data_IF_915477999717
#
_entry.id   IF_915477999717
#
_cell.length_a   1.000
_cell.length_b   1.000
_cell.length_c   1.000
_cell.angle_alpha   90.00
_cell.angle_beta   90.00
_cell.angle_gamma   90.00
#
_symmetry.space_group_name_H-M   'P 1'
#
loop_
_entity.id
_entity.type
_entity.pdbx_description
1 polymer ?
#
# COMPACT_ATOMS: atom_id res chain seq x y z
N UNK A 1 48.92 16.64 -4.86
CA UNK A 1 48.28 15.10 -5.31
C UNK A 1 48.20 14.16 -4.25
N UNK A 2 46.75 13.89 -4.01
CA UNK A 2 47.23 12.33 -3.10
C UNK A 2 46.57 11.01 -3.93
N UNK A 3 47.49 10.27 -3.93
CA UNK A 3 47.27 8.57 -4.80
C UNK A 3 46.59 7.77 -3.80
N UNK A 4 45.51 8.15 -4.01
CA UNK A 4 44.58 6.48 -3.12
C UNK A 4 45.08 5.01 -4.05
N UNK A 5 45.80 4.31 -3.45
CA UNK A 5 45.55 3.26 -3.88
C UNK A 5 44.80 1.87 -3.20
N UNK A 6 43.14 2.30 -3.40
CA UNK A 6 42.28 1.06 -3.08
C UNK A 6 42.44 -0.66 -3.03
N UNK A 7 42.83 -1.24 -2.41
CA UNK A 7 43.11 -3.01 -2.24
C UNK A 7 41.57 -3.28 -2.08
N UNK A 8 41.80 -4.65 -2.46
CA UNK A 8 40.55 -5.47 -2.44
C UNK A 8 39.80 -5.48 -1.40
N UNK A 9 38.63 -5.45 -1.39
CA UNK A 9 38.03 -5.08 -0.15
C UNK A 9 38.03 -6.71 0.98
N UNK A 10 38.29 -6.51 1.90
CA UNK A 10 37.96 -8.12 2.48
C UNK A 10 36.53 -8.27 2.79
N UNK A 11 36.18 -9.60 3.02
CA UNK A 11 35.18 -10.30 2.94
C UNK A 11 34.90 -11.20 3.94
N UNK A 12 33.35 -10.83 4.37
CA UNK A 12 32.61 -11.68 5.72
C UNK A 12 32.99 -13.62 5.47
N UNK A 13 34.05 -14.09 5.68
CA UNK A 13 33.78 -15.50 5.37
C UNK A 13 32.93 -16.39 6.33
N UNK A 14 32.45 -16.13 7.68
CA UNK A 14 31.67 -16.74 8.10
C UNK A 14 31.51 -15.94 9.95
N UNK A 15 30.36 -16.13 9.96
CA UNK A 15 29.59 -15.62 11.27
C UNK A 15 29.25 -16.62 11.98
N UNK A 16 29.77 -16.62 13.65
CA UNK A 16 29.93 -17.51 14.25
C UNK A 16 28.84 -16.63 15.78
N UNK A 17 27.93 -17.57 16.35
CA UNK A 17 27.35 -17.60 17.59
C UNK A 17 27.37 -18.13 18.76
N UNK A 18 28.20 -17.82 19.60
CA UNK A 18 28.45 -18.68 21.03
C UNK A 18 27.24 -18.26 21.91
N UNK A 19 27.17 -19.08 23.14
CA UNK A 19 25.82 -19.43 24.28
C UNK A 19 24.56 -19.65 23.48
N UNK A 20 24.31 -19.43 22.31
CA UNK A 20 23.02 -19.89 22.06
C UNK A 20 22.68 -21.40 22.11
N UNK A 21 21.38 -21.53 23.11
CA UNK A 21 21.25 -23.05 23.56
C UNK A 21 19.37 -23.27 22.56
N UNK A 22 19.00 -22.21 22.90
CA UNK A 22 17.49 -21.79 22.81
C UNK A 22 17.24 -21.69 21.09
N UNK A 23 18.20 -20.84 20.55
CA UNK A 23 17.98 -20.69 18.78
C UNK A 23 19.23 -21.29 18.55
N UNK A 24 18.72 -21.44 16.81
CA UNK A 24 19.90 -22.39 16.12
C UNK A 24 20.66 -21.20 15.73
N UNK A 25 21.73 -21.39 15.50
CA UNK A 25 22.77 -20.68 14.66
C UNK A 25 22.04 -20.08 13.42
N UNK A 26 20.69 -20.63 12.53
CA UNK A 26 20.25 -20.15 11.41
C UNK A 26 19.30 -19.62 11.84
N UNK A 27 18.33 -19.51 12.76
CA UNK A 27 17.55 -18.74 13.20
C UNK A 27 18.46 -17.48 13.39
N UNK A 28 19.40 -17.37 14.11
CA UNK A 28 20.03 -16.07 14.79
C UNK A 28 20.76 -15.33 13.13
N UNK A 29 21.44 -16.10 12.03
CA UNK A 29 21.67 -15.64 10.74
C UNK A 29 20.49 -14.99 10.23
N UNK A 30 19.24 -15.37 10.20
CA UNK A 30 17.83 -14.85 9.18
C UNK A 30 17.64 -13.52 9.95
N UNK A 31 17.85 -13.43 11.47
CA UNK A 31 17.24 -11.96 11.73
C UNK A 31 18.33 -10.91 12.16
N UNK A 32 20.05 -11.03 11.02
CA UNK A 32 20.96 -10.17 11.04
C UNK A 32 20.82 -10.16 9.27
N UNK A 33 21.27 -8.87 8.78
CA UNK A 33 21.05 -7.92 8.08
C UNK A 33 22.93 -8.45 7.31
N UNK A 34 24.17 -8.52 8.22
CA UNK A 34 25.34 -8.85 7.93
C UNK A 34 25.11 -10.47 7.49
N UNK A 35 25.71 -10.77 6.27
CA UNK A 35 25.81 -12.23 5.50
C UNK A 35 27.11 -12.47 5.37
N UNK A 36 27.39 -14.17 5.59
CA UNK A 36 28.87 -14.48 5.04
C UNK A 36 28.74 -14.52 3.74
N UNK A 37 29.69 -14.72 3.08
CA UNK A 37 30.25 -14.68 1.67
C UNK A 37 29.26 -16.37 0.93
N UNK A 38 28.44 -16.16 0.27
CA UNK A 38 27.51 -17.25 0.06
C UNK A 38 28.08 -17.30 -1.81
N UNK A 39 28.21 -18.58 -2.35
CA UNK A 39 28.49 -18.80 -3.35
C UNK A 39 27.36 -17.84 -4.77
N UNK A 40 26.18 -17.16 -4.08
CA UNK A 40 26.04 -16.00 -5.18
C UNK A 40 26.32 -14.80 -4.81
N UNK A 41 27.49 -14.76 -3.98
CA UNK A 41 28.03 -13.18 -3.18
C UNK A 41 28.84 -11.93 -4.49
N UNK A 42 28.63 -12.54 -6.16
CA UNK A 42 28.93 -11.80 -7.56
C UNK A 42 27.18 -11.51 -7.72
N UNK A 43 26.26 -11.91 -7.50
CA UNK A 43 24.71 -10.90 -7.51
C UNK A 43 24.45 -10.02 -6.51
N UNK A 44 24.33 -10.78 -5.11
CA UNK A 44 24.31 -9.80 -4.35
C UNK A 44 25.49 -9.37 -3.06
N UNK A 45 25.30 -8.11 -2.78
CA UNK A 45 26.56 -7.85 -1.91
C UNK A 45 26.50 -7.88 -0.46
N UNK A 46 26.67 -9.31 -0.22
CA UNK A 46 26.72 -10.06 0.92
C UNK A 46 28.31 -10.47 0.97
N UNK A 47 29.05 -10.67 1.95
CA UNK A 47 29.81 -10.65 2.84
C UNK A 47 30.88 -9.43 2.94
N UNK A 48 30.37 -8.05 2.37
CA UNK A 48 30.47 -7.22 2.77
C UNK A 48 30.71 -6.66 4.05
N UNK A 49 31.70 -6.24 4.35
CA UNK A 49 31.67 -5.76 5.91
C UNK A 49 31.37 -4.64 5.87
N UNK A 50 30.29 -3.86 6.48
CA UNK A 50 29.28 -2.61 7.13
C UNK A 50 29.40 -2.27 8.91
N UNK A 51 30.20 -1.37 9.20
CA UNK A 51 30.45 -1.49 10.93
C UNK A 51 29.01 -0.85 11.41
N UNK A 52 28.45 -0.24 10.74
CA UNK A 52 27.08 0.35 11.04
C UNK A 52 25.94 -0.57 11.11
N UNK A 53 25.59 -1.41 9.94
CA UNK A 53 24.79 -2.31 9.90
C UNK A 53 25.07 -3.44 11.19
N UNK A 54 26.42 -4.13 11.15
CA UNK A 54 26.83 -4.83 12.16
C UNK A 54 26.30 -4.39 13.77
N UNK A 55 26.41 -3.27 14.16
CA UNK A 55 25.99 -2.77 15.23
C UNK A 55 24.40 -2.75 15.50
N UNK A 56 23.37 -2.34 13.89
CA UNK A 56 22.25 -2.55 14.29
C UNK A 56 21.78 -4.33 14.29
N UNK A 57 22.40 -4.98 14.09
CA UNK A 57 22.27 -6.40 13.97
C UNK A 57 22.32 -6.74 15.55
N UNK A 58 23.45 -6.28 16.18
CA UNK A 58 23.25 -6.59 17.86
C UNK A 58 22.08 -6.53 18.53
N UNK A 59 21.08 -5.39 18.06
CA UNK A 59 19.82 -4.66 18.58
C UNK A 59 19.03 -5.35 17.58
N UNK A 60 19.13 -6.06 16.74
CA UNK A 60 18.18 -6.81 15.81
C UNK A 60 17.98 -8.46 16.65
N UNK A 61 19.13 -8.56 17.17
CA UNK A 61 19.33 -10.15 17.92
C UNK A 61 18.77 -10.14 19.23
N UNK A 62 19.18 -8.73 20.10
CA UNK A 62 18.26 -8.53 21.23
C UNK A 62 16.95 -8.09 21.20
N UNK A 63 16.46 -7.73 20.57
CA UNK A 63 14.97 -7.66 19.96
C UNK A 63 14.40 -8.70 19.90
N UNK A 64 14.65 -9.82 19.08
CA UNK A 64 14.55 -10.92 18.39
C UNK A 64 14.76 -12.05 19.37
N UNK A 65 15.39 -12.11 20.86
CA UNK A 65 15.47 -12.78 22.14
C UNK A 65 14.24 -11.96 23.01
N UNK A 66 14.67 -10.74 22.91
CA UNK A 66 13.00 -9.80 24.25
C UNK A 66 11.63 -10.64 23.37
N UNK A 67 11.77 -10.73 22.44
CA UNK A 67 10.38 -11.05 21.40
C UNK A 67 9.80 -12.54 21.62
N UNK A 68 10.91 -13.20 22.18
CA UNK A 68 10.82 -14.71 22.40
C UNK A 68 10.68 -15.12 24.57
N UNK A 69 10.97 -13.94 25.10
CA UNK A 69 10.65 -13.68 26.46
C UNK A 69 11.98 -13.66 27.30
N UNK A 70 12.84 -13.26 26.50
CA UNK A 70 14.49 -13.31 27.31
C UNK A 70 15.19 -11.68 27.34
N UNK A 71 14.08 -11.47 28.43
CA UNK A 71 14.23 -9.67 28.93
C UNK A 71 15.49 -9.65 29.08
N UNK A 72 16.40 -10.34 29.75
CA UNK A 72 17.67 -10.22 30.42
C UNK A 72 18.62 -10.69 29.40
N UNK A 73 18.58 -10.70 28.36
CA UNK A 73 19.88 -11.50 27.37
C UNK A 73 20.75 -10.44 27.19
N UNK A 74 22.30 -10.90 26.88
CA UNK A 74 23.03 -9.92 26.87
C UNK A 74 23.68 -10.25 25.59
N UNK A 75 24.27 -9.51 24.47
CA UNK A 75 25.00 -9.97 23.59
C UNK A 75 25.82 -8.43 23.74
N UNK A 76 27.52 -9.29 23.42
CA UNK A 76 28.33 -8.98 23.58
C UNK A 76 29.30 -8.28 22.10
N UNK A 77 29.94 -7.17 22.59
CA UNK A 77 30.20 -6.38 21.11
C UNK A 77 30.91 -7.35 20.29
N UNK A 78 30.29 -7.70 18.72
CA UNK A 78 30.96 -8.60 18.02
C UNK A 78 32.83 -8.63 17.66
N UNK A 79 33.35 -9.56 17.87
CA UNK A 79 34.59 -9.49 18.15
C UNK A 79 35.11 -10.25 16.11
N UNK A 80 35.47 -9.11 16.14
CA UNK A 80 36.06 -9.02 14.46
C UNK A 80 37.96 -9.56 13.75
N UNK A 81 37.60 -10.73 13.29
CA UNK A 81 39.15 -11.07 13.48
C UNK A 81 39.48 -11.31 11.74
N UNK A 82 40.65 -10.46 11.54
CA UNK A 82 40.85 -10.21 9.98
C UNK A 82 41.93 -11.00 9.75
N UNK A 83 41.91 -12.23 9.37
CA UNK A 83 43.11 -12.63 8.75
C UNK A 83 43.61 -11.87 7.26
N UNK A 84 44.54 -11.13 7.21
CA UNK A 84 45.25 -10.10 6.74
C UNK A 84 45.95 -10.95 5.34
N UNK A 85 46.57 -12.42 5.55
CA UNK A 85 47.09 -13.28 4.64
C UNK A 85 45.91 -13.03 3.43
N UNK A 86 44.48 -13.55 4.19
CA UNK A 86 43.70 -14.35 3.15
C UNK A 86 42.43 -13.42 2.40
N UNK A 87 42.90 -11.88 3.44
CA UNK A 87 41.13 -10.83 3.09
C UNK A 87 40.20 -11.46 3.95
N UNK A 88 40.17 -12.50 4.45
CA UNK A 88 38.70 -12.78 5.53
C UNK A 88 38.88 -12.41 6.59
N UNK A 89 37.17 -11.90 6.69
CA UNK A 89 36.76 -11.60 8.00
C UNK A 89 35.88 -12.17 8.78
N UNK A 90 36.16 -12.94 9.91
CA UNK A 90 35.15 -13.99 10.61
C UNK A 90 34.88 -13.04 11.59
N UNK A 91 33.34 -13.05 12.10
CA UNK A 91 32.84 -12.41 13.25
C UNK A 91 32.43 -13.51 14.20
N UNK A 92 32.48 -13.24 15.16
CA UNK A 92 32.22 -14.19 16.42
C UNK A 92 31.17 -12.94 17.49
N UNK A 93 29.75 -13.46 17.62
CA UNK A 93 29.00 -12.43 18.30
C UNK A 93 28.66 -13.90 19.88
N UNK A 94 28.97 -13.68 20.71
CA UNK A 94 28.76 -14.00 22.02
C UNK A 94 27.36 -13.79 22.54
N UNK A 95 26.48 -14.53 22.82
CA UNK A 95 24.64 -14.35 23.82
C UNK A 95 24.62 -14.71 24.68
N UNK A 96 24.37 -14.44 25.77
CA UNK A 96 24.24 -14.84 27.24
C UNK A 96 22.55 -14.92 27.18
N UNK A 97 21.83 -15.79 26.91
CA UNK A 97 20.17 -15.61 26.75
C UNK A 97 20.00 -15.46 28.25
N UNK A 98 20.04 -15.52 29.24
CA UNK A 98 19.36 -15.45 30.21
C UNK A 98 18.00 -16.37 30.77
N UNK A 99 16.99 -16.09 31.32
CA UNK A 99 15.84 -16.81 31.86
C UNK A 99 14.80 -16.22 30.50
N UNK A 100 13.83 -17.50 30.40
CA UNK A 100 12.47 -17.02 29.79
C UNK A 100 11.41 -16.43 30.53
N UNK A 101 10.91 -15.69 30.15
CA UNK A 101 9.75 -15.02 30.84
C UNK A 101 8.76 -14.74 30.14
N UNK A 102 7.30 -15.43 30.94
CA UNK A 102 5.91 -15.65 30.36
C UNK A 102 5.36 -14.50 30.96
N UNK A 103 4.21 -14.03 30.33
CA UNK A 103 3.12 -13.22 30.52
C UNK A 103 2.35 -13.31 32.32
N UNK A 104 2.31 -12.22 33.39
CA UNK A 104 1.95 -12.34 34.64
C UNK A 104 0.41 -11.90 34.42
N UNK A 105 0.47 -11.34 35.45
CA UNK A 105 -0.72 -10.44 35.40
C UNK A 105 -1.15 -9.66 34.77
N UNK A 106 -2.44 -9.54 33.64
CA UNK A 106 -2.51 -8.01 33.28
C UNK A 106 -3.65 -7.05 33.72
N UNK A 107 -3.45 -5.85 34.58
CA UNK A 107 -4.53 -5.21 34.66
C UNK A 107 -4.32 -3.88 33.59
N UNK A 108 -5.44 -3.17 33.46
CA UNK A 108 -5.92 -2.23 32.54
C UNK A 108 -6.74 -1.25 33.77
N UNK A 109 -6.49 -0.23 33.28
CA UNK A 109 -7.21 1.01 33.99
C UNK A 109 -8.34 1.53 32.99
N UNK A 110 -9.50 1.04 32.62
CA UNK A 110 -10.26 1.81 31.61
C UNK A 110 -11.01 2.71 32.35
N UNK A 111 -11.67 3.27 30.93
CA UNK A 111 -12.64 4.88 31.40
C UNK A 111 -13.61 4.41 30.65
N UNK A 112 -14.34 5.92 30.58
CA UNK A 112 -15.86 5.51 30.03
C UNK A 112 -15.93 5.67 28.38
N UNK A 113 -14.31 5.86 27.83
CA UNK A 113 -14.40 5.84 26.80
C UNK A 113 -13.85 4.46 26.05
N UNK A 114 -13.19 3.45 26.58
CA UNK A 114 -12.39 2.71 26.06
C UNK A 114 -12.79 1.17 27.07
N UNK A 115 -13.75 0.38 27.13
CA UNK A 115 -14.14 -0.78 28.01
C UNK A 115 -12.51 -1.69 28.33
N UNK A 116 -12.90 -2.20 29.23
CA UNK A 116 -11.74 -2.96 29.79
C UNK A 116 -10.88 -4.35 28.82
N UNK A 117 -12.45 -4.93 28.30
CA UNK A 117 -12.15 -5.74 27.68
C UNK A 117 -12.01 -5.77 26.12
N UNK A 118 -11.85 -4.21 25.80
CA UNK A 118 -11.70 -3.87 24.44
C UNK A 118 -10.25 -3.53 24.36
N UNK A 119 -9.39 -3.17 25.33
CA UNK A 119 -8.10 -2.83 26.13
C UNK A 119 -7.51 -4.14 25.72
N UNK A 120 -7.95 -5.08 26.21
CA UNK A 120 -7.68 -6.66 26.46
C UNK A 120 -7.53 -7.51 25.26
N UNK A 121 -8.76 -7.41 24.50
CA UNK A 121 -8.31 -7.95 22.59
C UNK A 121 -7.57 -6.87 21.71
N UNK A 122 -7.17 -5.79 21.97
CA UNK A 122 -6.55 -5.33 21.36
C UNK A 122 -5.04 -5.25 21.50
N UNK A 123 -4.44 -5.92 22.53
CA UNK A 123 -3.37 -6.28 22.67
C UNK A 123 -2.80 -7.49 22.43
N UNK A 124 -3.85 -8.09 22.31
CA UNK A 124 -3.98 -9.51 21.40
C UNK A 124 -2.55 -10.53 22.15
N UNK A 125 -2.33 -10.39 23.82
CA UNK A 125 -1.50 -11.25 24.53
C UNK A 125 -2.74 -11.71 25.66
N UNK A 126 -2.43 -13.12 26.08
CA UNK A 126 -2.93 -13.73 27.43
C UNK A 126 -1.61 -13.88 28.53
N UNK A 127 -2.48 -13.62 29.30
CA UNK A 127 -1.34 -14.20 30.98
C UNK A 127 -0.80 -16.01 30.18
N UNK A 128 0.12 -16.02 30.92
CA UNK A 128 0.93 -17.96 30.64
C UNK A 128 1.56 -17.68 29.03
N UNK A 129 1.39 -16.60 28.31
CA UNK A 129 2.28 -16.76 26.79
C UNK A 129 3.41 -16.29 27.17
N UNK A 130 4.33 -16.42 26.24
CA UNK A 130 5.77 -15.96 26.17
C UNK A 130 5.56 -14.84 26.05
N UNK A 131 6.71 -14.10 27.16
CA UNK A 131 6.24 -12.45 26.88
C UNK A 131 6.76 -12.12 25.63
N UNK A 132 6.56 -11.00 24.86
CA UNK A 132 7.20 -10.43 23.78
C UNK A 132 6.87 -9.41 24.00
N UNK A 133 7.76 -8.07 23.62
CA UNK A 133 8.21 -6.78 23.88
C UNK A 133 7.79 -6.09 22.56
N UNK A 134 7.48 -6.64 21.45
CA UNK A 134 6.87 -6.46 19.79
C UNK A 134 5.43 -6.49 19.98
N UNK A 135 5.20 -7.64 21.09
CA UNK A 135 3.66 -7.52 20.43
C UNK A 135 2.82 -6.34 21.79
N UNK A 136 4.29 -6.36 22.99
CA UNK A 136 3.47 -5.82 23.62
C UNK A 136 3.38 -3.47 23.24
N UNK A 137 4.73 -3.59 22.49
CA UNK A 137 4.77 -2.31 21.97
C UNK A 137 3.12 -2.51 21.02
N UNK A 138 3.04 -3.00 20.16
CA UNK A 138 1.95 -3.25 19.04
C UNK A 138 0.51 -3.31 19.48
N UNK A 139 0.60 -3.89 20.72
CA UNK A 139 -0.85 -3.77 21.53
C UNK A 139 -1.40 -2.05 22.17
N UNK A 140 -0.09 -1.22 22.94
CA UNK A 140 -0.19 -0.24 23.05
C UNK A 140 -0.08 0.56 21.73
N UNK A 141 0.18 0.29 20.39
CA UNK A 141 -0.23 1.06 19.32
C UNK A 141 -1.63 0.82 18.95
N UNK A 142 -2.10 -0.47 19.12
CA UNK A 142 -3.82 -0.68 18.62
C UNK A 142 -4.72 -0.02 20.00
N UNK A 143 -4.29 -0.29 21.39
CA UNK A 143 -5.30 0.68 22.33
C UNK A 143 -5.06 2.46 21.52
N UNK A 144 -3.88 2.62 21.43
CA UNK A 144 -3.90 4.59 21.07
C UNK A 144 -4.83 4.27 19.76
N UNK A 145 -4.43 3.52 18.91
CA UNK A 145 -5.50 3.35 17.47
C UNK A 145 -7.23 3.56 18.13
N UNK A 146 -8.04 2.88 19.26
CA UNK A 146 -8.84 2.74 19.37
C UNK A 146 -9.23 4.24 20.07
N UNK A 147 -8.31 4.82 20.73
CA UNK A 147 -8.61 6.33 21.56
C UNK A 147 -8.89 7.06 20.09
N UNK A 148 -7.83 7.02 19.12
CA UNK A 148 -7.70 7.85 18.24
C UNK A 148 -9.00 8.49 17.02
N UNK A 149 -9.73 6.90 17.28
CA UNK A 149 -10.57 6.44 16.28
C UNK A 149 -11.91 7.39 17.09
N UNK A 150 -12.19 7.54 18.32
CA UNK A 150 -12.85 8.31 19.03
C UNK A 150 -12.91 9.34 19.43
N UNK A 151 -11.10 10.50 18.67
CA UNK A 151 -11.46 11.66 18.93
C UNK A 151 -10.14 12.00 19.52
N UNK A 152 -9.79 11.49 20.25
CA UNK A 152 -8.25 11.27 21.26
C UNK A 152 -7.20 11.06 20.39
N UNK A 153 -6.97 11.69 19.46
CA UNK A 153 -5.59 12.03 18.71
C UNK A 153 -4.26 12.09 19.52
N UNK A 154 -4.33 12.40 20.99
CA UNK A 154 -3.28 12.38 21.89
C UNK A 154 -3.08 11.85 23.02
N UNK A 155 -4.00 10.49 22.92
CA UNK A 155 -4.00 9.52 24.21
C UNK A 155 -2.59 8.83 24.38
N UNK A 156 -2.39 8.79 25.89
CA UNK A 156 -0.78 8.49 26.24
C UNK A 156 -1.37 7.03 26.92
N UNK A 157 -0.82 5.92 26.39
CA UNK A 157 -1.42 4.47 26.55
C UNK A 157 0.56 4.16 27.19
N UNK A 158 0.42 4.10 28.91
CA UNK A 158 1.99 3.72 29.22
C UNK A 158 1.84 2.03 29.92
N UNK A 159 2.55 0.96 29.34
CA UNK A 159 3.17 -0.32 29.85
C UNK A 159 3.78 -0.18 30.70
N UNK A 160 3.41 -0.09 32.10
CA UNK A 160 4.21 -0.20 33.48
C UNK A 160 4.27 -1.68 33.46
N UNK A 161 5.53 -2.11 33.48
CA UNK A 161 6.06 -3.64 33.14
C UNK A 161 6.64 -3.97 34.78
N UNK A 162 5.93 -4.85 35.34
CA UNK A 162 6.90 -5.52 36.55
C UNK A 162 7.36 -6.89 35.98
N UNK A 163 8.77 -6.61 36.33
CA UNK A 163 9.70 -8.40 35.91
C UNK A 163 9.82 -8.96 37.35
N UNK A 164 9.21 -10.21 37.28
CA UNK A 164 9.16 -10.76 38.53
C UNK A 164 10.30 -12.30 38.29
N UNK A 165 11.60 -12.19 39.02
CA UNK A 165 12.68 -13.18 38.80
C UNK A 165 11.97 -14.58 39.09
N UNK A 166 11.67 -14.77 40.35
CA UNK A 166 11.29 -15.85 40.72
C UNK A 166 9.91 -16.64 40.32
N UNK A 167 9.28 -16.03 40.08
CA UNK A 167 7.74 -16.69 38.84
C UNK A 167 7.92 -16.59 37.53
N UNK A 168 9.58 -16.01 36.97
CA UNK A 168 9.52 -16.45 36.05
C UNK A 168 8.48 -15.09 34.47
N UNK A 169 7.72 -14.43 35.72
CA UNK A 169 6.84 -13.95 34.96
C UNK A 169 6.98 -11.75 34.84
N UNK A 170 5.85 -11.70 33.71
CA UNK A 170 6.41 -10.07 33.69
C UNK A 170 4.43 -9.59 33.74
N UNK A 171 4.25 -8.81 34.99
CA UNK A 171 2.87 -8.56 35.52
C UNK A 171 3.11 -6.95 33.84
N UNK A 172 2.20 -6.86 33.48
CA UNK A 172 1.76 -5.77 32.55
C UNK A 172 0.52 -4.88 33.06
N UNK A 173 1.05 -3.52 33.41
CA UNK A 173 -0.27 -2.59 33.70
C UNK A 173 0.02 -1.84 32.78
N UNK A 174 -1.26 -1.21 32.28
CA UNK A 174 -1.70 -0.55 31.26
C UNK A 174 -2.28 0.68 31.46
N UNK A 175 -1.50 1.35 32.07
CA UNK A 175 -2.42 3.10 32.20
C UNK A 175 -2.33 4.25 31.36
N UNK A 176 -3.59 4.48 31.04
CA UNK A 176 -4.42 5.29 29.96
C UNK A 176 -4.95 6.75 30.29
N UNK A 177 -4.12 7.59 29.91
CA UNK A 177 -4.26 9.34 29.57
C UNK A 177 -5.17 9.34 28.59
N UNK A 178 -6.01 9.24 28.19
CA UNK A 178 -6.87 9.89 27.24
C UNK A 178 -6.76 11.50 26.54
N UNK A 179 -6.65 11.94 27.35
CA UNK A 179 -6.35 13.14 26.81
C UNK A 179 -7.65 14.24 26.97
N UNK A 180 -7.53 14.97 25.66
CA UNK A 180 -8.64 16.10 25.71
C UNK A 180 -9.43 15.51 23.87
N UNK A 181 -10.82 15.30 23.61
CA UNK A 181 -11.18 15.03 22.26
C UNK A 181 -10.57 16.32 21.44
N UNK A 182 -10.15 16.12 19.90
CA UNK A 182 -9.46 16.90 18.87
C UNK A 182 -9.93 16.77 17.86
N UNK A 183 -10.40 18.30 17.00
CA UNK A 183 -11.03 18.32 15.95
C UNK A 183 -10.02 18.44 14.63
N UNK A 184 -10.13 18.16 13.66
CA UNK A 184 -9.29 18.25 12.39
C UNK A 184 -9.68 19.86 12.24
N UNK A 185 -7.96 20.51 12.27
CA UNK A 185 -8.00 21.72 11.87
C UNK A 185 -7.97 22.05 10.20
N UNK A 186 -6.80 22.45 9.59
CA UNK A 186 -6.51 22.77 8.60
C UNK A 186 -5.96 21.50 7.36
N UNK A 187 -6.80 20.91 6.64
CA UNK A 187 -6.19 20.12 5.58
C UNK A 187 -5.32 20.88 4.79
N UNK A 188 -4.16 20.74 4.50
CA UNK A 188 -3.09 21.43 3.65
C UNK A 188 -2.59 20.35 2.58
N UNK A 189 -2.39 20.70 1.51
CA UNK A 189 -2.07 19.85 0.47
C UNK A 189 -0.53 20.48 -0.27
N UNK A 190 0.52 19.94 -0.62
CA UNK A 190 1.44 20.35 -0.40
C UNK A 190 1.67 19.30 -2.18
N UNK A 191 3.25 20.29 -3.04
CA UNK A 191 3.55 19.36 -3.76
C UNK A 191 2.89 19.21 -4.91
N UNK A 192 1.54 18.98 -4.79
CA UNK A 192 0.30 18.85 -6.87
C UNK A 192 0.71 19.80 -7.49
N UNK A 193 1.63 20.26 -7.95
CA UNK A 193 2.09 21.23 -8.66
C UNK A 193 1.18 21.21 -10.21
N UNK A 194 0.50 19.78 -10.88
CA UNK A 194 0.20 20.16 -11.80
C UNK A 194 -1.37 19.53 -11.35
N UNK A 195 -1.95 18.56 -10.27
CA UNK A 195 -2.91 18.08 -9.99
C UNK A 195 -3.79 18.81 -9.32
N UNK A 196 -4.83 19.41 -9.48
CA UNK A 196 -5.47 20.35 -8.86
C UNK A 196 -6.10 19.83 -7.28
N UNK A 197 -6.08 20.76 -6.14
CA UNK A 197 -5.48 20.37 -5.18
C UNK A 197 -7.54 19.62 -4.57
N UNK A 198 -8.72 19.91 -5.38
CA UNK A 198 -10.04 19.30 -5.20
C UNK A 198 -9.94 17.55 -5.54
N UNK A 199 -8.83 17.57 -6.52
CA UNK A 199 -8.52 16.15 -6.71
C UNK A 199 -8.24 15.21 -6.25
N UNK A 200 -7.08 15.69 -4.81
CA UNK A 200 -7.19 15.41 -3.59
C UNK A 200 -7.88 15.34 -2.02
N UNK A 201 -8.26 16.38 -2.08
CA UNK A 201 -9.62 16.91 -0.80
C UNK A 201 -10.19 16.24 -1.08
N UNK A 202 -11.04 15.79 -2.37
CA UNK A 202 -12.39 14.99 -2.58
C UNK A 202 -12.47 13.60 -2.16
N UNK A 203 -10.92 12.89 -2.01
CA UNK A 203 -10.04 11.93 -1.33
C UNK A 203 -10.39 11.66 0.12
N UNK A 204 -9.94 12.72 0.74
CA UNK A 204 -10.28 12.77 2.37
C UNK A 204 -11.98 11.99 3.12
N UNK A 205 -11.96 11.42 3.86
CA UNK A 205 -13.19 10.92 4.66
C UNK A 205 -13.27 11.94 5.83
N UNK A 206 -12.10 12.82 6.07
CA UNK A 206 -12.07 13.88 6.97
C UNK A 206 -12.62 15.07 6.32
N UNK A 207 -13.35 15.67 7.24
CA UNK A 207 -13.50 17.67 7.01
C UNK A 207 -12.92 18.23 7.91
N UNK A 208 -12.80 19.49 7.38
CA UNK A 208 -12.43 20.49 8.91
C UNK A 208 -13.68 20.79 9.82
N UNK A 209 -12.97 20.68 11.07
CA UNK A 209 -14.68 20.68 11.93
C UNK A 209 -14.17 19.60 12.49
N UNK A 210 -14.29 18.54 11.09
CA UNK A 210 -14.93 17.06 12.31
C UNK A 210 -13.78 16.55 13.65
N UNK A 211 -14.62 15.77 14.26
CA UNK A 211 -13.60 15.27 15.09
C UNK A 211 -12.96 14.15 14.69
N UNK A 212 -11.91 13.81 14.88
CA UNK A 212 -10.54 13.78 14.56
C UNK A 212 -10.57 11.94 14.33
N UNK A 213 -10.39 11.07 13.90
CA UNK A 213 -10.53 9.57 13.31
C UNK A 213 -9.52 8.90 12.66
N UNK A 214 -8.36 8.35 13.18
CA UNK A 214 -7.61 8.01 12.75
C UNK A 214 -8.10 7.01 11.35
N UNK A 215 -8.98 5.99 11.54
CA UNK A 215 -9.25 5.30 10.62
C UNK A 215 -9.64 6.15 9.70
N UNK A 216 -10.32 7.13 9.54
CA UNK A 216 -10.69 7.97 8.59
C UNK A 216 -9.15 8.84 7.66
N UNK A 217 -8.75 9.25 8.50
CA UNK A 217 -7.40 8.95 7.83
C UNK A 217 -6.43 8.41 7.34
N UNK A 218 -6.44 7.26 7.45
CA UNK A 218 -5.61 6.22 7.35
C UNK A 218 -6.65 5.59 5.80
N UNK A 219 -8.14 5.40 5.71
CA UNK A 219 -8.65 5.46 4.65
C UNK A 219 -8.50 6.52 3.75
N UNK A 220 -8.03 7.70 3.84
CA UNK A 220 -7.83 9.35 2.86
C UNK A 220 -6.65 9.04 2.65
N UNK A 221 -5.76 8.85 3.32
CA UNK A 221 -4.29 8.30 2.54
C UNK A 221 -4.52 6.99 1.95
N UNK A 222 -5.04 5.92 1.75
CA UNK A 222 -5.09 5.08 0.31
C UNK A 222 -6.06 5.14 -0.55
N UNK A 223 -7.25 6.09 -0.51
CA UNK A 223 -7.69 6.87 -1.68
C UNK A 223 -6.78 7.52 -2.30
N UNK A 224 -5.97 8.55 -1.54
CA UNK A 224 -5.28 9.36 -2.37
C UNK A 224 -4.25 8.34 -3.30
N UNK A 225 -3.60 7.20 -2.34
CA UNK A 225 -2.44 6.27 -3.23
C UNK A 225 -3.38 6.49 -4.54
N UNK A 226 -4.56 5.31 -4.15
CA UNK A 226 -5.22 4.62 -4.93
C UNK A 226 -5.48 5.13 -6.75
N UNK A 227 -5.62 6.56 -6.34
CA UNK A 227 -5.21 7.24 -7.55
C UNK A 227 -4.07 7.09 -8.23
N UNK A 228 -3.00 6.88 -7.47
CA UNK A 228 -2.29 6.19 -8.61
C UNK A 228 -1.59 7.69 -9.58
N UNK A 229 -1.92 8.82 -9.11
CA UNK A 229 -0.99 10.00 -9.30
C UNK A 229 0.02 10.43 -8.48
N UNK A 230 0.33 9.46 -7.63
CA UNK A 230 1.82 10.01 -6.92
C UNK A 230 2.35 8.84 -6.53
N UNK A 231 4.15 8.95 -6.50
CA UNK A 231 5.12 8.35 -6.53
C UNK A 231 5.00 7.81 -4.88
N UNK A 232 4.59 9.11 -3.66
CA UNK A 232 4.62 9.32 -2.41
C UNK A 232 3.59 10.41 -2.19
N UNK A 233 2.77 9.48 -0.88
CA UNK A 233 2.27 10.69 -0.04
C UNK A 233 2.25 10.38 1.28
N UNK A 234 2.70 11.77 1.68
CA UNK A 234 2.95 11.67 3.60
C UNK A 234 1.91 12.41 3.86
N UNK A 235 1.12 12.06 5.01
CA UNK A 235 -0.19 12.90 5.60
C UNK A 235 0.90 12.59 7.10
N UNK A 236 1.08 14.22 7.11
CA UNK A 236 1.73 14.74 8.79
C UNK A 236 0.53 15.33 9.06
N UNK A 237 0.15 14.74 10.90
CA UNK A 237 -0.47 15.96 11.32
C UNK A 237 0.17 16.53 12.88
N UNK A 238 0.24 17.99 13.18
CA UNK A 238 0.46 18.34 13.84
C UNK A 238 -0.42 19.22 14.75
N UNK A 239 0.21 19.63 16.00
CA UNK A 239 -0.90 20.56 17.00
C UNK A 239 -1.14 21.94 15.76
N UNK A 240 -2.52 21.91 16.11
CA UNK A 240 -2.80 23.71 15.17
C UNK A 240 -2.87 24.68 16.35
N UNK A 241 -3.36 26.16 15.82
CA UNK A 241 -3.28 27.11 16.44
C UNK A 241 -3.92 26.89 18.04
N UNK A 242 -5.33 26.04 17.85
CA UNK A 242 -6.21 25.48 19.19
C UNK A 242 -5.33 24.36 20.12
N UNK A 243 -6.22 24.64 21.35
CA UNK A 243 -4.97 22.70 21.71
C UNK A 243 -5.85 21.87 21.56
N UNK A 244 -6.84 21.94 20.59
CA UNK A 244 -7.76 20.89 20.44
C UNK A 244 -8.36 20.97 18.72
N UNK A 245 -7.31 21.82 18.16
CA UNK A 245 -6.99 21.03 16.79
C UNK A 245 -5.98 20.50 16.53
N UNK A 246 -6.28 19.81 15.45
CA UNK A 246 -4.75 19.14 14.65
C UNK A 246 -4.68 19.37 13.05
N UNK A 247 -3.78 19.85 12.38
CA UNK A 247 -3.90 20.29 11.17
C UNK A 247 -3.26 18.87 10.60
N UNK A 248 -3.53 18.94 9.10
CA UNK A 248 -3.31 18.03 8.61
C UNK A 248 -2.30 18.58 7.25
N UNK A 249 -1.20 18.08 6.97
CA UNK A 249 -0.48 18.28 5.83
C UNK A 249 -0.47 17.43 5.20
N UNK A 250 -0.63 17.24 3.85
CA UNK A 250 -0.52 15.99 3.03
C UNK A 250 0.43 16.46 1.80
N UNK A 251 1.66 15.69 2.09
CA UNK A 251 2.52 16.11 1.06
C UNK A 251 2.67 15.10 -0.18
N UNK A 252 2.35 15.39 -1.23
CA UNK A 252 2.16 14.56 -2.36
C UNK A 252 3.67 14.72 -3.07
N UNK A 253 4.69 13.53 -3.94
CA UNK A 253 5.31 13.84 -5.19
C UNK A 253 4.87 13.16 -6.15
N UNK A 254 4.45 13.81 -7.14
CA UNK A 254 3.55 13.65 -8.54
C UNK A 254 4.20 12.91 -9.50
N UNK A 255 3.95 11.66 -9.91
CA UNK A 255 4.56 11.20 -10.88
C UNK A 255 3.33 10.85 -12.68
N UNK A 256 4.64 10.59 -13.47
CA UNK A 256 4.00 10.41 -14.59
C UNK A 256 2.36 9.08 -14.32
N UNK A 257 1.36 9.89 -15.01
CA UNK A 257 -0.08 9.29 -14.98
C UNK A 257 -0.10 8.82 -16.51
N UNK A 258 0.38 9.24 -17.75
CA UNK A 258 0.54 8.41 -18.91
C UNK A 258 0.91 7.64 -19.26
N UNK A 259 -0.01 6.48 -19.93
CA UNK A 259 0.83 5.12 -20.80
C UNK A 259 0.42 4.97 -22.46
N UNK A 260 1.52 4.61 -23.06
CA UNK A 260 1.34 4.26 -24.02
C UNK A 260 1.77 2.45 -24.08
N UNK A 261 0.50 2.13 -24.86
CA UNK A 261 0.49 0.61 -24.89
C UNK A 261 0.34 0.18 -26.72
N UNK A 262 1.29 -0.52 -26.81
CA UNK A 262 1.37 -1.32 -28.53
C UNK A 262 1.70 -2.47 -28.44
N UNK A 263 1.03 -3.77 -28.99
CA UNK A 263 1.22 -4.85 -28.71
C UNK A 263 0.61 -5.60 -30.39
N UNK A 264 1.16 -6.66 -30.60
CA UNK A 264 0.57 -7.18 -31.94
C UNK A 264 0.40 -8.98 -31.70
N UNK A 265 -0.33 -9.41 -32.17
CA UNK A 265 -1.13 -10.75 -32.04
C UNK A 265 -0.99 -11.87 -33.03
N UNK A 266 -1.54 -13.05 -33.08
CA UNK A 266 -1.76 -13.62 -34.51
C UNK A 266 -3.19 -14.72 -34.13
N UNK A 267 -4.12 -14.54 -34.87
CA UNK A 267 -4.94 -15.82 -35.01
C UNK A 267 -5.35 -16.11 -35.92
N UNK A 268 -6.07 -17.49 -36.11
CA UNK A 268 -6.31 -18.62 -37.06
C UNK A 268 -7.52 -17.47 -37.98
N UNK A 269 -8.24 -16.63 -37.49
CA UNK A 269 -9.82 -15.94 -37.94
C UNK A 269 -9.22 -14.33 -38.16
N UNK A 270 -8.32 -13.80 -37.81
CA UNK A 270 -8.47 -12.19 -37.84
C UNK A 270 -6.71 -12.73 -38.28
N UNK A 271 -6.03 -12.94 -38.28
CA UNK A 271 -4.51 -13.10 -38.38
C UNK A 271 -3.67 -12.01 -37.89
N UNK A 272 -2.69 -11.24 -38.62
CA UNK A 272 -2.20 -10.81 -37.93
C UNK A 272 -3.26 -9.59 -37.34
N UNK A 273 -3.21 -9.18 -35.52
CA UNK A 273 -3.72 -8.41 -34.68
C UNK A 273 -2.61 -7.34 -34.39
N UNK A 274 -2.58 -5.81 -34.55
CA UNK A 274 -2.17 -5.05 -33.77
C UNK A 274 -2.77 -4.06 -32.90
N UNK A 275 -2.85 -3.76 -31.77
CA UNK A 275 -3.36 -2.99 -31.01
C UNK A 275 -2.18 -1.65 -30.81
N UNK A 276 -2.81 -0.56 -30.48
CA UNK A 276 -2.30 0.59 -29.74
C UNK A 276 -3.25 1.44 -28.96
N UNK A 277 -2.65 2.19 -28.33
CA UNK A 277 -3.26 2.94 -26.96
C UNK A 277 -2.48 4.09 -26.71
N UNK A 278 -2.91 4.96 -25.78
CA UNK A 278 -2.47 6.22 -25.77
C UNK A 278 -3.66 6.16 -23.90
N UNK A 279 -3.19 6.38 -22.75
CA UNK A 279 -4.40 6.65 -21.46
C UNK A 279 -3.36 8.00 -20.73
N UNK A 280 -4.18 8.71 -20.64
CA UNK A 280 -3.80 9.83 -19.05
C UNK A 280 -4.81 9.31 -18.23
N UNK A 281 -4.37 9.16 -17.22
CA UNK A 281 -5.10 9.09 -16.03
C UNK A 281 -5.69 10.22 -15.15
N UNK A 282 -4.69 11.33 -15.19
CA UNK A 282 -5.03 12.76 -14.84
C UNK A 282 -4.91 13.55 -15.61
N UNK A 283 -5.92 13.95 -16.49
CA UNK A 283 -5.76 14.50 -18.07
C UNK A 283 -5.68 16.12 -17.18
N UNK A 284 -4.81 16.91 -17.44
CA UNK A 284 -4.66 18.55 -17.21
C UNK A 284 -4.87 18.43 -15.80
N UNK A 285 -4.53 17.92 -15.23
CA UNK A 285 -4.85 17.91 -13.29
C UNK A 285 -5.80 17.56 -13.11
N UNK A 286 -7.04 17.10 -13.52
CA UNK A 286 -8.38 16.87 -13.29
C UNK A 286 -8.49 16.10 -12.22
N UNK A 287 -7.97 14.72 -12.42
CA UNK A 287 -8.54 13.42 -12.36
C UNK A 287 -9.20 13.07 -13.16
N UNK A 288 -9.56 13.52 -14.71
CA UNK A 288 -10.16 12.66 -15.93
C UNK A 288 -9.21 12.02 -16.15
N UNK A 289 -10.27 10.88 -16.67
CA UNK A 289 -8.64 10.26 -17.60
C UNK A 289 -9.44 10.18 -19.07
N UNK A 290 -8.64 10.31 -19.84
CA UNK A 290 -8.69 10.54 -21.32
C UNK A 290 -8.18 8.75 -22.19
N UNK A 291 -8.29 8.43 -22.89
CA UNK A 291 -7.70 7.20 -23.67
C UNK A 291 -8.48 6.98 -24.89
N UNK A 292 -7.42 7.09 -25.97
CA UNK A 292 -7.72 6.56 -27.24
C UNK A 292 -6.80 4.94 -27.52
N UNK A 293 -7.58 4.68 -28.67
CA UNK A 293 -7.17 2.76 -28.40
C UNK A 293 -7.55 2.43 -29.92
N UNK A 294 -6.75 1.45 -30.38
CA UNK A 294 -7.22 1.18 -31.93
C UNK A 294 -6.94 -0.43 -31.68
N UNK A 295 -7.71 -0.93 -32.85
CA UNK A 295 -7.24 -2.26 -33.17
C UNK A 295 -7.65 -2.73 -34.37
N UNK A 296 -6.88 -3.30 -34.90
CA UNK A 296 -6.03 -3.56 -36.65
C UNK A 296 -6.26 -4.61 -36.31
N UNK A 297 -7.09 -5.45 -37.61
CA UNK A 297 -6.63 -6.60 -38.33
C UNK A 297 -7.19 -7.04 -39.60
N UNK A 298 -7.25 -8.16 -39.85
CA UNK A 298 -7.86 -8.56 -41.28
C UNK A 298 -9.66 -7.93 -41.05
N UNK A 299 -9.99 -8.82 -39.92
CA UNK A 299 -11.58 -8.69 -39.53
C UNK A 299 -11.80 -7.07 -39.15
N UNK A 300 -10.69 -6.37 -38.52
CA UNK A 300 -11.53 -4.91 -37.22
C UNK A 300 -10.43 -4.33 -37.84
N UNK A 301 -11.07 -2.65 -38.02
CA UNK A 301 -10.37 -1.82 -37.52
C UNK A 301 -11.35 -0.75 -37.06
N UNK A 302 -10.85 -0.55 -35.39
CA UNK A 302 -11.83 0.01 -34.55
C UNK A 302 -10.86 1.35 -33.90
N UNK A 303 -11.49 2.65 -33.70
CA UNK A 303 -10.95 3.23 -33.22
C UNK A 303 -12.19 3.70 -31.87
N UNK A 304 -11.37 4.10 -30.73
CA UNK A 304 -12.18 4.25 -29.61
C UNK A 304 -11.21 5.42 -28.77
N UNK A 305 -12.04 6.96 -28.73
CA UNK A 305 -11.90 7.82 -27.79
C UNK A 305 -12.78 8.27 -26.50
N UNK A 306 -12.41 7.85 -25.29
CA UNK A 306 -12.76 8.10 -24.14
C UNK A 306 -12.99 9.11 -23.17
N UNK A 307 -13.33 9.88 -22.26
CA UNK A 307 -13.30 10.96 -21.54
C UNK A 307 -14.01 10.20 -20.24
N UNK A 308 -13.27 10.19 -19.08
CA UNK A 308 -14.00 9.33 -17.59
C UNK A 308 -13.61 10.81 -16.62
N UNK A 309 -14.94 11.44 -15.92
CA UNK A 309 -14.75 11.78 -15.09
C UNK A 309 -15.15 11.00 -13.43
N UNK A 310 -14.02 10.14 -13.30
CA UNK A 310 -14.82 9.36 -11.77
C UNK A 310 -15.16 10.21 -10.51
N UNK A 311 -15.30 11.27 -10.49
CA UNK A 311 -15.79 11.71 -9.42
C UNK A 311 -16.47 12.99 -9.67
N UNK A 312 -17.44 12.38 -10.82
CA UNK A 312 -18.32 13.59 -11.76
C UNK A 312 -19.17 14.62 -10.56
N UNK A 313 -18.99 16.07 -10.07
CA UNK A 313 -19.18 16.84 -9.81
C UNK A 313 -18.70 16.45 -8.25
N UNK A 314 -17.32 16.02 -8.06
CA UNK A 314 -16.77 15.76 -6.43
C UNK A 314 -17.58 14.73 -5.62
N UNK A 315 -18.22 14.16 -6.39
CA UNK A 315 -18.66 13.11 -5.62
C UNK A 315 -18.44 11.49 -6.03
N UNK A 316 -19.00 10.55 -5.65
CA UNK A 316 -18.96 9.33 -5.65
C UNK A 316 -19.62 8.60 -6.75
N UNK A 317 -19.96 9.36 -7.79
CA UNK A 317 -20.89 9.15 -9.16
C UNK A 317 -19.28 9.53 -10.34
N UNK A 318 -19.40 8.86 -11.30
CA UNK A 318 -18.56 8.99 -12.23
C UNK A 318 -19.41 8.73 -13.45
N UNK A 319 -18.80 9.75 -14.46
CA UNK A 319 -19.62 10.11 -15.51
C UNK A 319 -18.21 10.05 -16.67
N UNK A 320 -19.31 9.73 -18.29
CA UNK A 320 -17.79 9.75 -19.69
C UNK A 320 -18.47 9.83 -20.69
N UNK A 321 -18.27 10.45 -21.37
CA UNK A 321 -18.23 10.19 -23.06
C UNK A 321 -16.81 9.64 -23.93
N UNK A 322 -17.60 8.52 -24.94
CA UNK A 322 -16.88 7.88 -25.80
C UNK A 322 -17.38 8.88 -27.39
N UNK A 323 -16.55 7.99 -28.19
CA UNK A 323 -16.75 8.67 -29.28
C UNK A 323 -16.00 7.02 -30.16
N UNK A 324 -16.86 6.55 -31.05
CA UNK A 324 -16.09 5.47 -31.79
C UNK A 324 -16.60 5.35 -33.32
N UNK A 325 -15.96 4.30 -33.46
CA UNK A 325 -15.58 4.34 -35.36
C UNK A 325 -14.98 2.83 -35.29
N UNK A 326 -15.90 1.89 -35.90
CA UNK A 326 -15.75 -0.16 -35.42
C UNK A 326 -16.07 -0.17 -36.88
N UNK A 327 -15.08 -0.87 -37.58
CA UNK A 327 -15.30 -1.62 -38.63
C UNK A 327 -15.15 -3.21 -38.63
N UNK A 328 -16.27 -3.75 -39.01
CA UNK A 328 -16.07 -5.32 -38.73
C UNK A 328 -16.31 -5.92 -40.11
N UNK A 329 -15.59 -7.10 -40.47
CA UNK A 329 -16.02 -7.63 -41.88
C UNK A 329 -16.21 -9.53 -41.29
N UNK A 330 -17.54 -9.49 -40.94
CA UNK A 330 -17.95 -10.89 -41.13
C UNK A 330 -18.09 -11.55 -41.87
N UNK A 331 -17.92 -12.93 -41.79
CA UNK A 331 -18.14 -13.81 -43.23
C UNK A 331 -19.36 -13.19 -44.19
N UNK A 332 -20.84 -13.18 -43.30
CA UNK A 332 -22.08 -12.62 -44.40
C UNK A 332 -21.86 -11.47 -44.82
N UNK A 333 -21.42 -10.21 -44.46
CA UNK A 333 -21.65 -8.76 -44.27
C UNK A 333 -20.50 -7.93 -43.46
N UNK A 334 -20.44 -6.71 -44.16
CA UNK A 334 -19.56 -6.07 -43.29
C UNK A 334 -20.33 -5.35 -43.01
N UNK A 335 -20.01 -4.64 -41.60
CA UNK A 335 -20.47 -3.78 -40.43
C UNK A 335 -19.70 -2.68 -39.98
N UNK A 336 -20.31 -1.37 -40.50
CA UNK A 336 -19.38 0.02 -39.92
C UNK A 336 -20.26 0.93 -38.57
N UNK A 337 -20.10 0.79 -37.46
CA UNK A 337 -20.30 1.32 -36.55
C UNK A 337 -20.05 2.81 -35.88
N UNK A 338 -20.23 3.79 -36.06
CA UNK A 338 -19.71 5.32 -35.73
C UNK A 338 -20.68 5.96 -34.72
N UNK A 339 -20.26 6.32 -33.78
CA UNK A 339 -21.54 6.79 -32.89
C UNK A 339 -20.67 7.23 -31.66
N UNK A 340 -21.52 7.91 -30.66
CA UNK A 340 -20.94 8.50 -29.40
C UNK A 340 -21.95 7.37 -27.97
N UNK A 341 -21.13 7.66 -26.73
CA UNK A 341 -21.45 7.02 -26.24
C UNK A 341 -22.13 8.30 -24.54
N UNK A 342 -22.70 7.99 -23.82
CA UNK A 342 -22.58 8.80 -22.21
C UNK A 342 -23.18 7.70 -21.47
N UNK A 343 -22.25 7.38 -20.17
CA UNK A 343 -22.01 7.26 -19.37
C UNK A 343 -22.07 7.58 -17.81
N UNK A 344 -23.06 7.34 -16.90
CA UNK A 344 -23.09 7.57 -15.77
C UNK A 344 -23.54 6.19 -15.04
N UNK A 345 -22.45 6.59 -13.90
CA UNK A 345 -22.51 4.96 -12.77
C UNK A 345 -22.15 5.54 -11.58
N UNK A 346 -22.50 4.73 -10.00
CA UNK A 346 -22.81 5.13 -8.65
C UNK A 346 -22.02 3.86 -8.17
N UNK A 347 -21.18 3.97 -7.38
CA UNK A 347 -21.44 2.70 -6.50
C UNK A 347 -22.36 2.98 -5.29
N UNK A 348 -22.64 2.15 -4.65
CA UNK A 348 -23.70 2.19 -3.71
C UNK A 348 -23.52 1.50 -2.39
N UNK A 349 -22.22 0.61 -2.46
CA UNK A 349 -21.54 0.30 -1.42
C UNK A 349 -20.10 -0.27 -1.61
N UNK A 350 -19.16 -0.84 -1.18
CA UNK A 350 -17.68 -1.32 -1.65
C UNK A 350 -17.97 -2.40 -2.65
N UNK A 351 -19.20 -3.21 -2.31
CA UNK A 351 -19.07 -4.32 -3.67
C UNK A 351 -20.44 -4.35 -4.90
N UNK A 352 -20.88 -2.93 -4.13
CA UNK A 352 -22.66 -2.67 -5.40
C UNK A 352 -22.24 -1.53 -6.00
N UNK A 353 -22.90 -1.56 -7.77
CA UNK A 353 -22.13 -0.58 -8.37
C UNK A 353 -23.36 -0.62 -9.51
N UNK A 354 -24.20 0.51 -9.84
CA UNK A 354 -25.00 0.52 -10.89
C UNK A 354 -24.82 1.57 -12.10
N UNK A 355 -24.68 1.53 -13.38
CA UNK A 355 -24.31 2.41 -14.97
C UNK A 355 -25.68 2.27 -15.10
N UNK A 356 -25.80 3.41 -16.21
CA UNK A 356 -26.62 4.09 -17.40
C UNK A 356 -25.82 4.11 -18.58
N UNK A 357 -25.68 3.43 -19.73
CA UNK A 357 -24.82 3.64 -20.71
C UNK A 357 -26.26 4.28 -22.24
N UNK A 358 -25.68 5.35 -22.23
CA UNK A 358 -26.57 6.17 -23.59
C UNK A 358 -25.96 5.82 -24.79
N UNK A 359 -25.64 4.86 -25.89
CA UNK A 359 -25.20 5.41 -27.02
C UNK A 359 -26.55 5.75 -28.55
N UNK A 360 -25.38 6.55 -29.24
CA UNK A 360 -26.47 7.28 -30.21
C UNK A 360 -25.08 6.57 -31.76
N UNK A 361 -25.83 6.07 -32.13
CA UNK A 361 -24.95 5.17 -33.72
C UNK A 361 -25.45 5.23 -34.81
N UNK A 362 -24.57 5.66 -36.00
CA UNK A 362 -24.90 5.50 -37.60
C UNK A 362 -24.44 3.92 -37.21
N UNK A 363 -25.12 3.01 -38.02
CA UNK A 363 -24.90 1.10 -38.26
C UNK A 363 -25.29 1.26 -39.96
N UNK A 364 -24.31 1.06 -40.66
CA UNK A 364 -23.79 0.68 -42.19
C UNK A 364 -23.28 -0.59 -42.00
N UNK A 365 -24.57 -0.97 -42.99
CA UNK A 365 -23.72 -2.82 -43.20
C UNK A 365 -24.02 -2.90 -44.91
N UNK A 366 -22.92 -3.36 -45.29
CA UNK A 366 -22.62 -3.73 -46.47
C UNK A 366 -22.39 -4.96 -46.72
N UNK A 367 -21.95 -5.19 -48.50
CA UNK A 367 -21.59 -6.34 -48.70
C UNK A 367 -22.02 -7.46 -48.35
N UNK A 368 -23.50 -7.59 -48.21
CA UNK A 368 -24.48 -8.48 -48.05
C UNK A 368 -24.77 -9.72 -48.81
N UNK A 369 -23.78 -10.64 -48.35
CA UNK A 369 -24.02 -11.93 -49.51
C UNK A 369 -25.31 -12.52 -49.63
N UNK A 370 -26.04 -12.72 -48.70
CA UNK A 370 -27.29 -13.27 -49.10
C UNK A 370 -29.27 -12.39 -47.80
N UNK A 371 -29.46 -11.49 -49.09
CA UNK A 371 -30.39 -10.31 -48.32
C UNK A 371 -31.19 -11.37 -47.80
N UNK A 372 -31.98 -10.97 -46.39
CA UNK A 372 -33.02 -11.75 -45.85
C UNK A 372 -33.98 -10.14 -45.08
N UNK A 373 -35.27 -10.44 -45.09
CA UNK A 373 -35.46 -9.31 -44.61
C UNK A 373 -35.21 -8.50 -42.95
N UNK A 374 -34.06 -9.81 -42.53
CA UNK A 374 -33.72 -8.88 -41.09
C UNK A 374 -31.98 -8.82 -41.28
N UNK A 375 -31.50 -8.83 -42.67
CA UNK A 375 -30.36 -8.33 -43.09
C UNK A 375 -30.14 -8.25 -44.17
N UNK A 376 -29.74 -6.70 -44.56
CA UNK A 376 -29.68 -6.27 -46.01
C UNK A 376 -28.80 -5.00 -46.07
N UNK A 377 -27.90 -4.89 -46.98
CA UNK A 377 -27.46 -3.30 -47.60
C UNK A 377 -28.24 -2.30 -47.12
N UNK A 378 -27.98 -1.61 -45.59
CA UNK A 378 -28.57 -0.31 -45.58
C UNK A 378 -27.40 0.40 -44.22
N UNK A 379 -28.67 1.74 -43.77
CA UNK A 379 -27.84 2.53 -43.00
C UNK A 379 -28.71 2.76 -42.05
N UNK A 380 -28.62 2.23 -40.78
CA UNK A 380 -30.30 2.58 -39.37
C UNK A 380 -29.09 3.44 -38.54
N UNK A 381 -29.89 4.53 -38.17
CA UNK A 381 -29.36 5.85 -36.88
C UNK A 381 -29.82 4.71 -35.75
N UNK A 382 -29.29 4.03 -34.53
CA UNK A 382 -29.72 3.25 -33.17
C UNK A 382 -29.60 4.27 -32.00
N UNK A 383 -30.66 4.17 -31.30
CA UNK A 383 -30.29 4.79 -30.11
C UNK A 383 -30.41 3.76 -29.04
N UNK A 384 -29.75 3.37 -27.63
CA UNK A 384 -29.63 2.71 -26.85
C UNK A 384 -29.41 2.71 -25.43
N UNK A 385 -30.45 2.69 -24.73
CA UNK A 385 -30.32 3.14 -23.36
C UNK A 385 -29.60 1.25 -22.86
N UNK A 386 -28.79 1.36 -21.90
CA UNK A 386 -28.33 0.08 -21.20
C UNK A 386 -28.22 0.63 -19.69
N UNK A 387 -28.87 0.01 -18.89
CA UNK A 387 -28.34 -0.36 -17.50
C UNK A 387 -27.68 -0.95 -17.14
N UNK A 388 -27.07 -1.23 -16.19
CA UNK A 388 -26.17 -2.15 -15.80
C UNK A 388 -25.65 -1.94 -14.00
N UNK A 389 -26.03 -3.77 -13.44
CA UNK A 389 -25.52 -3.54 -12.16
C UNK A 389 -24.95 -4.89 -11.92
N UNK A 390 -23.22 -4.15 -10.93
CA UNK A 390 -22.47 -5.14 -11.06
C UNK A 390 -22.33 -5.31 -9.46
N UNK A 391 -22.17 -6.32 -8.74
CA UNK A 391 -21.40 -6.60 -7.43
C UNK A 391 -20.25 -7.80 -7.43
N UNK A 392 -19.40 -6.92 -7.19
CA UNK A 392 -18.14 -7.88 -7.29
C UNK A 392 -17.87 -8.43 -5.57
N UNK A 393 -17.46 -9.44 -5.25
CA UNK A 393 -17.41 -9.69 -3.65
C UNK A 393 -16.17 -10.47 -3.75
N UNK A 394 -15.64 -9.98 -4.89
CA UNK A 394 -13.82 -11.13 -5.20
C UNK A 394 -13.00 -10.32 -4.15
#
# INVERSE_FOLDING_TARGET
>A
HIRVREGEKGRIKDIRFFGNKKFSVDDLRDVIETKAESWLSFIDDSGIYKKDILKLDVFRLEGYYQDNGYLRVQIQEPKINIDNKNKKINISISIEEGLQYRVGKITTNPDDTVSGDDILKALKIRERDVYSLSEVRQGVMNIGDIYSERGYAFADINPVTKINDESRTVDINIETDRGRKIYVGEINVIGNTRTLDNVIRREFRLKEGDLFDSVKLRRSKQRINNLQFFEDVKIDTRRGREPDLIDITTAVTERATGSVNVGAGFSSTENLIFNAGISQNNFLGTGRRVVFSTNLSSRRTDFNLSLTDPRLFDSEMSGGVDAFNRKTNFYSYMARNTGAGFRLGKSFSEHDWMGVNYNFANNKITDVVTSTSYLKNETRVTSRITPSFIRDTR
#
